data_IF_865203986497
#
_entry.id   IF_865203986497
#
_cell.length_a   1.000
_cell.length_b   1.000
_cell.length_c   1.000
_cell.angle_alpha   90.00
_cell.angle_beta   90.00
_cell.angle_gamma   90.00
#
_symmetry.space_group_name_H-M   'P 1'
#
loop_
_entity.id
_entity.type
_entity.pdbx_description
1 polymer ?
#
# COMPACT_ATOMS: atom_id res chain seq x y z
N UNK A 1 -2.00 33.34 -15.02
CA UNK A 1 -0.73 32.99 -14.43
C UNK A 1 -0.39 31.74 -14.02
N UNK A 2 0.65 30.96 -15.22
CA UNK A 2 0.60 29.73 -14.63
C UNK A 2 2.31 29.48 -14.18
N UNK A 3 2.35 29.02 -13.43
CA UNK A 3 3.83 29.01 -12.72
C UNK A 3 4.49 28.12 -13.69
N UNK A 4 5.13 28.56 -14.63
CA UNK A 4 5.58 27.11 -15.70
C UNK A 4 6.96 26.66 -14.62
N UNK A 5 7.79 25.53 -15.12
CA UNK A 5 9.06 25.35 -14.88
C UNK A 5 10.30 26.05 -14.69
N UNK A 6 9.80 27.36 -15.38
CA UNK A 6 11.19 28.44 -15.06
C UNK A 6 10.69 29.10 -13.80
N UNK A 7 9.53 29.23 -13.40
CA UNK A 7 9.16 29.55 -12.27
C UNK A 7 9.28 28.85 -11.14
N UNK A 8 8.62 27.77 -10.46
CA UNK A 8 9.43 26.54 -10.07
C UNK A 8 10.63 26.49 -9.97
N UNK A 9 11.94 26.57 -11.00
CA UNK A 9 12.89 26.39 -11.07
C UNK A 9 13.97 27.39 -9.93
N UNK A 10 13.60 28.82 -10.18
CA UNK A 10 14.09 29.54 -9.41
C UNK A 10 13.47 29.38 -7.68
N UNK A 11 11.73 28.96 -7.79
CA UNK A 11 11.67 28.83 -6.32
C UNK A 11 12.50 27.50 -5.47
N UNK A 12 13.05 26.49 -6.29
CA UNK A 12 13.68 25.81 -5.61
C UNK A 12 15.32 26.08 -5.46
N UNK A 13 15.61 26.76 -6.47
CA UNK A 13 17.21 27.48 -6.05
C UNK A 13 17.16 28.17 -4.86
N UNK A 14 16.14 29.34 -4.27
CA UNK A 14 15.87 30.22 -3.27
C UNK A 14 15.91 28.93 -2.05
N UNK A 15 15.26 27.89 -2.34
CA UNK A 15 14.64 27.15 -0.69
C UNK A 15 16.84 26.29 -0.67
N UNK A 16 16.98 26.15 -2.08
CA UNK A 16 17.94 25.24 -2.16
C UNK A 16 19.62 25.89 -1.03
N UNK A 17 19.01 27.34 -1.43
CA UNK A 17 20.35 28.28 -0.68
C UNK A 17 20.09 28.51 0.88
N UNK A 18 18.60 28.28 0.88
CA UNK A 18 18.21 28.83 2.70
C UNK A 18 18.32 26.99 3.01
N UNK A 19 18.22 25.92 3.09
CA UNK A 19 18.16 24.37 3.25
C UNK A 19 19.59 23.56 2.58
N UNK A 20 19.85 24.19 1.83
CA UNK A 20 21.23 23.66 1.15
C UNK A 20 21.02 22.56 0.37
N UNK A 21 21.76 22.22 -0.84
CA UNK A 21 21.45 21.00 -1.70
C UNK A 21 21.89 19.85 -1.28
N UNK A 22 22.44 19.80 0.15
CA UNK A 22 22.70 18.49 0.95
C UNK A 22 21.31 18.03 1.66
N UNK A 23 20.90 18.30 1.94
CA UNK A 23 19.52 18.34 2.46
C UNK A 23 18.35 17.67 1.72
N UNK A 24 17.91 18.19 0.54
CA UNK A 24 17.26 17.56 -0.30
C UNK A 24 17.23 15.90 -0.25
N UNK A 25 18.22 15.82 -0.99
CA UNK A 25 18.76 14.21 -0.84
C UNK A 25 18.68 13.52 0.63
N UNK A 26 18.97 13.55 1.47
CA UNK A 26 19.18 13.69 2.86
C UNK A 26 17.36 13.04 3.36
N UNK A 27 16.87 14.53 3.16
CA UNK A 27 15.47 13.85 3.54
C UNK A 27 14.81 13.12 2.66
N UNK A 28 14.87 13.19 1.60
CA UNK A 28 14.39 12.39 0.20
C UNK A 28 14.58 10.66 0.63
N UNK A 29 16.25 10.60 1.21
CA UNK A 29 16.31 8.99 1.46
C UNK A 29 15.59 8.50 2.92
N UNK A 30 15.36 9.60 4.06
CA UNK A 30 14.86 9.31 5.06
C UNK A 30 13.51 9.05 4.63
N UNK A 31 12.80 9.65 4.63
CA UNK A 31 11.16 9.79 3.84
C UNK A 31 11.26 8.86 2.45
N UNK A 32 11.83 8.56 2.07
CA UNK A 32 12.05 7.15 1.35
C UNK A 32 11.82 5.55 1.87
N UNK A 33 12.79 5.90 2.99
CA UNK A 33 12.96 4.57 4.00
C UNK A 33 11.91 4.47 4.85
N UNK A 34 10.89 5.69 5.20
CA UNK A 34 9.67 5.92 6.24
C UNK A 34 8.84 5.12 5.21
N UNK A 35 8.38 5.73 3.90
CA UNK A 35 7.40 5.04 2.97
C UNK A 35 7.80 3.67 2.53
N UNK A 36 8.89 3.31 2.73
CA UNK A 36 9.00 1.84 2.11
C UNK A 36 8.34 1.01 3.03
N UNK A 37 9.46 1.14 4.30
CA UNK A 37 8.52 0.07 5.66
C UNK A 37 7.10 0.54 6.00
N UNK A 38 6.72 1.61 5.74
CA UNK A 38 5.06 1.73 5.63
C UNK A 38 4.45 1.08 4.71
N UNK A 39 5.15 0.94 3.56
CA UNK A 39 4.51 0.05 2.77
C UNK A 39 4.57 -1.74 2.83
N UNK A 40 5.87 -1.90 2.85
CA UNK A 40 5.81 -3.04 3.47
C UNK A 40 5.03 -3.89 4.66
N UNK A 41 4.88 -2.40 5.69
CA UNK A 41 4.11 -3.23 6.80
C UNK A 41 2.52 -3.52 6.48
N UNK A 42 2.24 -2.47 6.02
CA UNK A 42 0.86 -2.15 4.77
C UNK A 42 0.35 -3.68 4.61
N UNK A 43 1.52 -4.03 3.36
CA UNK A 43 1.12 -5.32 2.71
C UNK A 43 1.39 -6.61 3.72
N UNK A 44 2.01 -6.66 5.06
CA UNK A 44 2.46 -7.41 5.63
C UNK A 44 0.37 -7.47 6.33
N UNK A 45 -0.50 -6.77 7.00
CA UNK A 45 -1.28 -6.61 7.36
C UNK A 45 -2.57 -6.67 6.12
N UNK A 46 -1.97 -7.00 5.19
CA UNK A 46 -3.12 -6.98 4.37
C UNK A 46 -3.34 -8.95 3.99
N UNK A 47 -2.45 -9.50 3.66
CA UNK A 47 -1.91 -10.78 4.06
C UNK A 47 -2.06 -11.60 5.23
N UNK A 48 -2.70 -10.96 6.25
CA UNK A 48 -2.89 -11.73 7.32
C UNK A 48 -4.19 -11.29 7.66
N UNK A 49 -4.63 -10.15 6.75
CA UNK A 49 -6.75 -9.62 6.94
C UNK A 49 -6.75 -11.31 5.82
N UNK A 50 -6.65 -11.08 4.75
CA UNK A 50 -6.63 -12.26 3.59
C UNK A 50 -6.09 -13.62 4.09
N UNK A 51 -5.41 -14.25 4.61
CA UNK A 51 -5.35 -15.01 5.26
C UNK A 51 -6.50 -15.68 6.36
N UNK A 52 -6.60 -14.68 7.49
CA UNK A 52 -7.59 -15.06 8.34
C UNK A 52 -9.43 -15.28 7.66
N UNK A 53 -9.64 -14.45 6.79
CA UNK A 53 -10.69 -14.66 6.00
C UNK A 53 -10.89 -15.80 5.05
N UNK A 54 -9.94 -16.24 4.17
CA UNK A 54 -9.70 -17.42 3.82
C UNK A 54 -10.15 -18.72 4.38
N UNK A 55 -9.96 -18.60 6.08
CA UNK A 55 -10.05 -19.71 7.35
C UNK A 55 -11.14 -19.72 7.39
N UNK A 56 -12.12 -18.70 7.40
CA UNK A 56 -12.88 -19.19 7.81
C UNK A 56 -14.48 -19.51 6.98
N UNK A 57 -13.93 -19.52 5.62
CA UNK A 57 -14.89 -20.06 4.28
C UNK A 57 -15.10 -21.76 4.54
N UNK A 58 -13.62 -22.49 4.75
CA UNK A 58 -13.19 -23.77 4.35
C UNK A 58 -13.70 -24.60 5.40
N UNK A 59 -15.33 -24.54 5.85
CA UNK A 59 -15.56 -25.60 6.14
C UNK A 59 -17.03 -25.83 5.51
N UNK A 60 -16.89 -26.91 4.50
CA UNK A 60 -17.91 -27.72 3.75
C UNK A 60 -19.05 -28.30 4.26
N UNK A 61 -19.92 -27.15 4.41
CA UNK A 61 -21.16 -28.24 5.02
C UNK A 61 -21.37 -29.59 4.09
N UNK A 62 -21.50 -30.54 3.86
CA UNK A 62 -22.18 -31.55 3.12
C UNK A 62 -23.52 -31.34 3.45
N UNK A 63 -24.26 -30.91 2.54
CA UNK A 63 -25.48 -31.24 2.01
C UNK A 63 -26.15 -32.10 2.08
N UNK A 64 -26.84 -33.25 2.77
CA UNK A 64 -27.09 -34.27 2.23
C UNK A 64 -27.91 -33.86 0.99
N UNK A 65 -26.79 -34.92 -0.27
CA UNK A 65 -27.45 -34.69 -1.19
C UNK A 65 -29.16 -36.20 -0.98
N UNK A 66 -29.95 -35.37 -1.57
CA UNK A 66 -31.36 -35.74 -1.65
C UNK A 66 -30.86 -37.24 -2.73
N UNK A 67 -30.26 -38.48 -2.25
CA UNK A 67 -30.65 -39.32 -2.85
C UNK A 67 -31.59 -40.13 -3.21
N UNK A 68 -32.19 -40.18 -3.93
CA UNK A 68 -33.58 -41.06 -4.34
C UNK A 68 -33.09 -42.33 -3.53
N UNK A 69 -34.37 -42.97 -3.30
CA UNK A 69 -35.81 -43.37 -3.32
C UNK A 69 -36.57 -44.18 -2.53
N UNK A 70 -37.52 -44.72 -2.69
CA UNK A 70 -38.11 -45.58 -3.64
C UNK A 70 -39.50 -45.03 -3.85
N UNK A 71 -39.94 -45.66 -4.72
CA UNK A 71 -41.07 -46.23 -5.33
C UNK A 71 -42.28 -47.12 -4.29
N UNK A 72 -43.13 -46.84 -4.18
CA UNK A 72 -44.56 -47.74 -3.49
C UNK A 72 -45.73 -47.37 -4.55
#
# INVERSE_FOLDING_TARGET
>A
MNLGMPEILVILVVALLIFGPKKLPELGRSLGQSIREFKRGAQEIREELEKSVEVRDEKPAPGPKPQEEPKA
#
